data_IF_651413640364
#
_entry.id   IF_651413640364
#
_cell.length_a   1.000
_cell.length_b   1.000
_cell.length_c   1.000
_cell.angle_alpha   90.00
_cell.angle_beta   90.00
_cell.angle_gamma   90.00
#
_symmetry.space_group_name_H-M   'P 1'
#
loop_
_entity.id
_entity.type
_entity.pdbx_description
1 polymer ?
#
# COMPACT_ATOMS: atom_id res chain seq x y z
N UNK A 1 -0.31 1.10 -2.32
CA UNK A 1 -1.21 1.73 -3.84
C UNK A 1 -0.56 2.75 -4.43
N UNK A 2 0.11 2.73 -6.12
CA UNK A 2 0.39 4.09 -6.15
C UNK A 2 -0.74 4.70 -6.79
N UNK A 3 -0.46 6.12 -7.16
CA UNK A 3 -1.62 6.84 -7.64
C UNK A 3 -1.14 8.39 -8.03
N UNK A 4 -0.31 8.32 -9.40
CA UNK A 4 0.04 9.40 -10.03
C UNK A 4 1.24 9.46 -9.27
N UNK A 5 1.66 10.74 -8.86
CA UNK A 5 2.97 10.69 -8.44
C UNK A 5 3.27 10.39 -6.43
N UNK A 6 1.77 9.69 -5.68
CA UNK A 6 2.07 9.33 -4.72
C UNK A 6 1.78 8.33 -4.20
N UNK A 7 2.54 8.00 -3.04
CA UNK A 7 1.97 6.18 -3.08
C UNK A 7 0.84 6.20 -1.68
N UNK A 8 -0.04 5.34 -1.47
CA UNK A 8 -1.08 5.17 -0.14
C UNK A 8 -0.88 4.06 0.63
N UNK A 9 -1.11 4.02 1.41
CA UNK A 9 -1.22 3.11 2.47
C UNK A 9 -2.16 3.21 3.38
N UNK A 10 -3.20 2.44 3.67
CA UNK A 10 -4.35 2.27 5.32
C UNK A 10 -3.57 2.64 6.64
N UNK A 11 -4.64 3.86 6.88
CA UNK A 11 -3.86 3.90 8.12
C UNK A 11 -3.85 3.02 9.20
N UNK A 12 -3.35 2.92 10.62
CA UNK A 12 -3.44 2.13 11.38
C UNK A 12 -4.82 1.61 11.82
N UNK A 13 -5.75 2.61 11.90
CA UNK A 13 -6.89 2.53 12.52
C UNK A 13 -7.67 1.59 11.53
N UNK A 14 -7.12 1.22 10.16
CA UNK A 14 -8.04 -0.10 9.55
C UNK A 14 -7.53 -1.31 9.86
N UNK A 15 -7.01 -1.62 11.17
CA UNK A 15 -6.88 -2.25 11.79
C UNK A 15 -5.13 -3.24 11.48
N UNK A 16 -4.74 -2.79 10.86
CA UNK A 16 -3.40 -3.19 10.00
C UNK A 16 -2.00 -3.69 11.43
N UNK A 17 -1.20 -4.12 10.92
CA UNK A 17 0.10 -4.10 11.39
C UNK A 17 0.47 -3.42 11.28
N UNK A 18 0.90 -2.58 12.23
CA UNK A 18 2.09 -1.78 12.14
C UNK A 18 3.61 -2.30 11.92
N UNK A 19 3.78 -2.80 10.37
CA UNK A 19 4.75 -3.35 10.09
C UNK A 19 6.17 -2.38 10.10
N UNK A 20 7.27 -2.95 10.58
CA UNK A 20 8.50 -1.90 10.33
C UNK A 20 8.51 -0.93 9.19
N UNK A 21 8.71 -1.88 8.36
CA UNK A 21 9.00 -1.67 7.03
C UNK A 21 8.21 -0.07 6.64
N UNK A 22 6.73 -0.22 6.59
CA UNK A 22 5.68 0.58 6.85
C UNK A 22 6.34 1.36 7.33
N UNK A 23 6.14 1.50 8.60
CA UNK A 23 7.26 2.91 9.51
C UNK A 23 7.94 3.54 8.72
N UNK A 24 9.16 3.15 8.49
CA UNK A 24 10.32 3.07 7.71
C UNK A 24 9.89 4.07 6.48
N UNK A 25 9.31 3.66 5.69
CA UNK A 25 8.95 4.36 4.31
C UNK A 25 7.90 5.20 4.43
N UNK A 26 7.19 5.37 5.43
CA UNK A 26 6.53 6.71 5.76
C UNK A 26 7.39 8.08 5.83
N UNK A 27 8.14 7.91 6.92
CA UNK A 27 8.89 8.25 7.74
C UNK A 27 9.94 9.03 6.55
N UNK A 28 10.48 8.39 6.18
CA UNK A 28 11.62 8.41 4.41
C UNK A 28 11.21 8.69 2.85
N UNK A 29 9.94 8.85 3.01
CA UNK A 29 9.62 9.08 1.47
C UNK A 29 8.08 10.15 2.01
N UNK A 30 8.25 11.51 1.19
CA UNK A 30 7.28 12.27 1.91
C UNK A 30 5.99 12.66 0.65
N UNK A 31 6.13 11.81 -0.34
CA UNK A 31 5.26 10.92 -1.38
C UNK A 31 4.46 9.97 -1.10
N UNK A 32 4.70 9.36 0.28
CA UNK A 32 3.94 8.35 0.78
C UNK A 32 2.92 8.58 1.50
N UNK A 33 2.03 8.64 1.64
CA UNK A 33 0.25 9.00 2.58
C UNK A 33 -0.14 7.76 3.08
N UNK A 34 -0.72 8.39 4.44
CA UNK A 34 -2.04 7.49 4.75
C UNK A 34 -3.19 7.98 3.99
N UNK A 35 -4.10 6.91 3.70
CA UNK A 35 -5.43 6.91 3.08
C UNK A 35 -6.16 5.57 3.20
N UNK A 36 -7.05 5.96 3.65
CA UNK A 36 -8.70 4.89 3.92
C UNK A 36 -8.60 4.48 1.99
N UNK A 37 -8.29 3.43 1.86
CA UNK A 37 -8.50 2.67 0.20
C UNK A 37 -9.43 1.68 0.11
N UNK A 38 -10.51 1.88 -0.75
CA UNK A 38 -11.49 1.11 -1.19
C UNK A 38 -11.00 0.51 -2.42
N UNK A 39 -11.85 -0.65 -2.41
CA UNK A 39 -11.78 -1.48 -3.35
C UNK A 39 -11.87 -1.44 -5.11
N UNK A 40 -12.70 -0.19 -4.52
CA UNK A 40 -12.49 0.49 -6.34
C UNK A 40 -11.14 1.31 -6.61
N UNK A 41 -10.54 1.78 -5.86
CA UNK A 41 -9.27 2.27 -6.19
C UNK A 41 -8.29 1.59 -6.53
N UNK A 42 -8.25 0.42 -5.09
CA UNK A 42 -7.05 -1.01 -5.77
C UNK A 42 -7.48 -1.06 -7.64
N UNK A 43 -8.80 -1.28 -7.71
CA UNK A 43 -8.89 -1.40 -9.10
C UNK A 43 -8.36 -0.66 -9.94
N UNK A 44 -8.36 0.98 -9.82
CA UNK A 44 -7.86 1.50 -10.74
C UNK A 44 -6.24 2.56 -10.11
N UNK A 45 -5.78 1.46 -9.49
CA UNK A 45 -4.56 1.80 -9.57
C UNK A 45 -3.49 1.60 -10.35
N UNK A 46 -2.72 2.75 -10.51
CA UNK A 46 -1.56 2.37 -11.69
C UNK A 46 -0.31 1.21 -11.06
N UNK A 47 -0.25 0.78 -9.72
CA UNK A 47 0.31 -0.33 -9.75
C UNK A 47 0.01 -0.38 -7.96
N UNK A 48 0.16 -1.98 -7.74
CA UNK A 48 -0.20 -2.15 -6.32
C UNK A 48 1.08 -2.85 -5.60
N UNK A 49 1.53 -2.52 -4.89
CA UNK A 49 2.69 -2.95 -4.07
C UNK A 49 2.54 -4.15 -2.15
N UNK A 50 3.05 -5.03 -2.29
CA UNK A 50 3.38 -5.36 -0.80
C UNK A 50 4.58 -4.96 -0.26
N UNK A 51 4.70 -4.40 1.40
CA UNK A 51 5.76 -4.24 1.65
C UNK A 51 5.47 -5.13 3.22
N UNK A 52 6.80 -5.73 3.38
CA UNK A 52 7.38 -6.30 4.44
C UNK A 52 9.03 -5.79 4.96
N UNK A 53 9.53 -5.98 5.83
CA UNK A 53 10.81 -6.18 6.38
C UNK A 53 12.17 -7.25 5.64
N UNK A 54 11.54 -8.26 5.59
CA UNK A 54 12.01 -9.71 5.22
C UNK A 54 12.32 -9.54 3.36
N UNK A 55 10.95 -9.25 2.42
CA UNK A 55 11.16 -9.17 1.48
C UNK A 55 10.72 -7.69 0.62
N UNK A 56 10.99 -7.18 1.32
CA UNK A 56 11.20 -5.91 0.75
C UNK A 56 9.67 -5.06 0.14
N UNK A 57 9.89 -4.82 -0.98
CA UNK A 57 8.77 -3.87 -1.66
C UNK A 57 8.64 -4.81 -2.85
N UNK A 58 7.64 -5.77 -3.03
CA UNK A 58 7.37 -6.05 -4.19
C UNK A 58 5.73 -5.67 -4.95
N UNK A 59 6.04 -5.47 -6.15
CA UNK A 59 4.78 -4.95 -6.91
C UNK A 59 4.36 -6.44 -7.19
N UNK A 60 2.73 -5.93 -7.17
CA UNK A 60 1.76 -7.39 -7.38
C UNK A 60 0.60 -6.83 -8.16
N UNK A 61 0.21 -7.79 -8.51
CA UNK A 61 -1.10 -8.18 -9.50
C UNK A 61 -2.36 -7.96 -8.51
N UNK A 62 -3.47 -7.49 -9.15
CA UNK A 62 -4.96 -7.77 -8.21
C UNK A 62 -5.49 -9.04 -8.63
N UNK A 63 -5.39 -9.85 -8.02
CA UNK A 63 -6.40 -11.15 -8.34
C UNK A 63 -7.76 -11.08 -7.71
N UNK A 64 -8.60 -11.76 -8.52
CA UNK A 64 -10.01 -11.72 -7.88
C UNK A 64 -9.52 -12.91 -7.28
N UNK A 65 -10.80 -14.03 -6.54
CA UNK A 65 -10.92 -15.36 -6.44
C UNK A 65 -12.69 -14.99 -7.19
N UNK A 66 -12.72 -15.41 -8.55
CA UNK A 66 -13.85 -16.11 -9.17
C UNK A 66 -14.16 -17.37 -8.33
N UNK A 67 -15.41 -17.44 -7.39
CA UNK A 67 -16.31 -18.24 -6.87
C UNK A 67 -17.38 -18.39 -8.17
#
# INVERSE_FOLDING_TARGET
MKSGKFYYTPPLACGLLNGVYRRYLLNKRPNIKEKVLTLKELKNADKIYLVNSVRGINKIDLVRNTE
#
